data_IF_746238796236
#
_entry.id   IF_746238796236
#
_cell.length_a   1.000
_cell.length_b   1.000
_cell.length_c   1.000
_cell.angle_alpha   90.00
_cell.angle_beta   90.00
_cell.angle_gamma   90.00
#
_symmetry.space_group_name_H-M   'P 1'
#
loop_
_entity.id
_entity.type
_entity.pdbx_description
1 polymer ?
#
# COMPACT_ATOMS: atom_id res chain seq x y z
N UNK A 1 10.25 -30.03 7.78
CA UNK A 1 8.59 -30.74 7.02
C UNK A 1 8.08 -29.74 7.64
N UNK A 2 7.65 -28.60 7.98
CA UNK A 2 7.25 -27.44 8.25
C UNK A 2 7.04 -26.11 7.92
N UNK A 3 7.72 -26.34 6.58
CA UNK A 3 7.33 -24.45 6.19
C UNK A 3 6.38 -23.77 5.02
N UNK A 4 5.41 -25.09 4.82
CA UNK A 4 4.53 -24.84 3.74
C UNK A 4 3.20 -24.14 4.65
N UNK A 5 3.02 -24.65 6.21
CA UNK A 5 2.18 -24.45 7.08
C UNK A 5 1.40 -23.02 7.42
N UNK A 6 3.04 -22.72 7.54
CA UNK A 6 3.01 -21.25 7.66
C UNK A 6 2.40 -19.89 6.50
N UNK A 7 3.21 -20.10 5.34
CA UNK A 7 2.34 -19.46 4.21
C UNK A 7 0.82 -19.79 3.76
N UNK A 8 0.78 -21.32 4.03
CA UNK A 8 -0.82 -21.51 3.72
C UNK A 8 -1.78 -20.92 5.10
N UNK A 9 -1.60 -20.23 6.10
CA UNK A 9 -2.14 -19.84 7.05
C UNK A 9 -2.40 -17.98 6.80
N UNK A 10 -1.34 -17.74 6.52
CA UNK A 10 -0.98 -16.16 6.07
C UNK A 10 -1.76 -16.11 4.50
N UNK A 11 -2.32 -17.01 3.73
CA UNK A 11 -2.68 -16.92 2.44
C UNK A 11 -4.45 -17.07 2.54
N UNK A 12 -4.57 -18.15 3.70
CA UNK A 12 -6.16 -18.23 4.52
C UNK A 12 -6.71 -17.12 5.08
N UNK A 13 -5.85 -16.59 5.99
CA UNK A 13 -6.37 -15.12 6.62
C UNK A 13 -6.40 -14.05 5.92
N UNK A 14 -5.36 -13.70 4.60
CA UNK A 14 -5.24 -12.85 3.51
C UNK A 14 -7.11 -13.23 2.52
N UNK A 15 -6.86 -14.14 2.26
CA UNK A 15 -8.04 -14.43 0.96
C UNK A 15 -9.68 -13.90 1.60
N UNK A 16 -10.05 -14.24 3.06
CA UNK A 16 -11.31 -13.60 3.49
C UNK A 16 -11.30 -11.91 3.77
N UNK A 17 -10.16 -11.37 3.46
CA UNK A 17 -9.98 -9.73 3.84
C UNK A 17 -9.86 -9.60 2.27
N UNK A 18 -9.68 -10.11 1.37
CA UNK A 18 -8.96 -9.88 0.07
C UNK A 18 -11.03 -9.75 -0.73
N UNK A 19 -11.56 -11.22 -0.36
CA UNK A 19 -13.15 -11.12 -0.47
C UNK A 19 -14.18 -9.94 0.03
N UNK A 20 -13.82 -9.69 0.98
CA UNK A 20 -14.67 -9.16 1.78
C UNK A 20 -14.46 -6.78 1.06
N UNK A 21 -13.36 -6.85 0.41
CA UNK A 21 -12.99 -5.20 -0.18
C UNK A 21 -13.10 -5.52 -1.51
N UNK A 22 -13.69 -6.96 -2.13
CA UNK A 22 -13.79 -6.80 -3.76
C UNK A 22 -14.99 -6.15 -4.45
N UNK A 23 -16.10 -6.06 -3.42
CA UNK A 23 -17.11 -5.32 -3.83
C UNK A 23 -16.84 -3.61 -3.65
N UNK A 24 -15.69 -3.21 -3.18
CA UNK A 24 -14.97 -2.03 -3.48
C UNK A 24 -15.18 -1.11 -4.32
N UNK A 25 -15.14 0.48 -4.50
CA UNK A 25 -14.79 0.55 -5.90
C UNK A 25 -12.64 0.99 -5.64
N UNK A 26 -11.99 0.67 -6.73
CA UNK A 26 -10.59 0.43 -7.15
C UNK A 26 -9.80 1.59 -6.41
N UNK A 27 -10.59 2.75 -6.31
CA UNK A 27 -10.49 4.35 -6.00
C UNK A 27 -10.40 4.55 -4.66
N UNK A 28 -11.24 3.88 -3.68
CA UNK A 28 -11.51 4.36 -2.48
C UNK A 28 -10.85 2.93 -1.62
N UNK A 29 -10.55 2.04 -2.56
CA UNK A 29 -9.93 1.03 -1.77
C UNK A 29 -8.43 1.33 -1.51
N UNK A 30 -7.71 2.20 -2.91
CA UNK A 30 -6.55 2.77 -2.39
C UNK A 30 -6.16 3.48 -1.68
N UNK A 31 -7.07 4.38 -1.43
CA UNK A 31 -7.13 5.32 -0.52
C UNK A 31 -7.42 5.20 1.35
N UNK A 32 -8.27 3.84 0.72
CA UNK A 32 -8.23 3.53 2.44
C UNK A 32 -6.84 2.81 2.82
N UNK A 33 -6.68 2.10 2.00
CA UNK A 33 -5.24 0.97 2.12
C UNK A 33 -4.14 2.04 2.32
N UNK A 34 -3.79 3.48 1.73
CA UNK A 34 -2.70 4.17 2.05
C UNK A 34 -3.00 5.09 3.06
N UNK A 35 -4.18 5.24 3.68
CA UNK A 35 -4.60 5.62 5.12
C UNK A 35 -4.19 4.86 5.82
N UNK A 36 -4.74 3.63 5.81
CA UNK A 36 -4.42 2.54 6.87
C UNK A 36 -2.48 2.28 7.07
N UNK A 37 -1.92 2.46 5.95
CA UNK A 37 -0.54 1.87 5.87
C UNK A 37 0.02 3.17 6.80
N UNK A 38 -0.22 4.07 6.23
CA UNK A 38 0.15 5.33 7.02
C UNK A 38 0.12 5.80 8.25
N UNK A 39 -0.93 5.19 8.97
CA UNK A 39 -1.18 5.57 9.91
C UNK A 39 -0.58 4.57 10.97
N UNK A 40 -0.90 3.21 10.69
CA UNK A 40 -0.22 2.30 11.35
C UNK A 40 0.91 2.59 11.40
N UNK A 41 1.93 2.43 10.15
CA UNK A 41 3.41 3.30 10.33
C UNK A 41 3.85 4.26 11.60
N UNK A 42 2.92 4.94 11.31
CA UNK A 42 3.17 6.14 12.43
C UNK A 42 2.64 6.08 13.66
N UNK A 43 1.78 4.83 14.12
CA UNK A 43 1.40 4.51 15.22
C UNK A 43 2.20 3.73 15.61
N UNK A 44 3.66 2.65 14.85
CA UNK A 44 4.17 1.95 15.11
C UNK A 44 5.18 2.71 15.99
N UNK A 45 5.44 3.79 15.33
CA UNK A 45 6.59 5.17 15.67
C UNK A 45 6.28 5.72 17.02
N UNK A 46 5.22 5.32 17.77
CA UNK A 46 4.88 6.13 18.66
C UNK A 46 5.36 5.44 19.96
N UNK A 47 4.65 3.76 19.64
CA UNK A 47 4.84 3.21 20.89
C UNK A 47 6.21 1.83 20.60
N UNK A 48 6.69 1.37 22.28
CA UNK A 48 7.21 0.17 22.59
C UNK A 48 7.13 -1.03 22.88
N UNK A 49 4.90 -0.97 23.27
CA UNK A 49 4.69 -1.97 23.94
C UNK A 49 4.14 -2.98 22.38
N UNK A 50 4.66 -4.42 23.25
CA UNK A 50 4.72 -5.30 22.22
C UNK A 50 3.07 -5.18 21.71
N UNK A 51 2.24 -5.64 22.60
CA UNK A 51 0.49 -6.38 22.22
C UNK A 51 0.11 -4.81 21.86
N UNK A 52 0.79 -3.42 21.53
CA UNK A 52 0.25 -2.42 20.76
C UNK A 52 0.75 -2.49 19.48
N UNK A 53 1.98 -3.07 19.36
CA UNK A 53 2.65 -3.20 18.33
C UNK A 53 1.90 -4.53 17.36
N UNK A 54 1.80 -5.38 17.69
CA UNK A 54 0.97 -6.14 17.01
C UNK A 54 -0.71 -5.77 16.72
N UNK A 55 -1.08 -4.85 17.47
CA UNK A 55 -2.49 -4.26 16.39
C UNK A 55 -2.23 -3.94 15.69
N UNK A 56 -0.72 -2.45 15.81
CA UNK A 56 -0.59 -2.06 14.63
C UNK A 56 0.02 -2.44 13.33
N UNK A 57 0.47 -3.80 13.66
CA UNK A 57 1.00 -4.55 12.55
C UNK A 57 -0.07 -5.09 11.68
N UNK A 58 -0.97 -5.72 12.71
CA UNK A 58 -2.20 -5.86 11.78
C UNK A 58 -2.94 -4.76 11.16
N UNK A 59 -3.42 -3.49 11.63
CA UNK A 59 -3.85 -2.67 10.75
C UNK A 59 -3.01 -2.51 9.46
N UNK A 60 -1.57 -2.56 9.78
CA UNK A 60 -0.75 -2.08 8.33
C UNK A 60 -0.82 -3.40 7.52
N UNK A 61 -0.40 -4.91 8.19
CA UNK A 61 -0.91 -5.76 7.17
C UNK A 61 -1.64 -5.91 6.11
N UNK A 62 -3.49 -5.54 6.52
CA UNK A 62 -4.48 -5.36 6.38
C UNK A 62 -4.46 -4.34 4.71
N UNK A 63 -4.10 -3.09 5.01
CA UNK A 63 -3.60 -1.89 4.54
C UNK A 63 -2.82 -2.25 3.33
N UNK A 64 -2.05 -3.56 3.34
CA UNK A 64 -1.12 -3.92 2.49
C UNK A 64 -1.82 -5.05 1.54
N UNK A 65 -2.44 -5.80 2.12
CA UNK A 65 -3.02 -7.20 1.52
C UNK A 65 -3.97 -6.68 0.79
N UNK A 66 -5.01 -5.59 1.12
CA UNK A 66 -5.55 -4.73 0.22
C UNK A 66 -5.74 -4.09 -0.90
N UNK A 67 -4.56 -3.36 -0.81
CA UNK A 67 -4.00 -2.79 -2.07
C UNK A 67 -3.39 -3.30 -3.35
N UNK A 68 -2.37 -4.35 -2.40
CA UNK A 68 -1.61 -5.36 -3.54
C UNK A 68 -2.82 -5.90 -4.96
N UNK A 69 -3.92 -6.64 -4.89
CA UNK A 69 -4.62 -7.10 -5.81
C UNK A 69 -5.22 -5.99 -6.79
N UNK A 70 -5.49 -4.89 -5.96
CA UNK A 70 -6.21 -3.43 -6.67
C UNK A 70 -5.63 -2.99 -7.57
N UNK A 71 -3.95 -2.81 -7.06
CA UNK A 71 -2.87 -2.15 -7.59
C UNK A 71 -2.54 -3.12 -8.53
N UNK A 72 -2.39 -4.22 -8.96
CA UNK A 72 -1.95 -5.40 -10.25
C UNK A 72 -3.19 -5.22 -11.13
N UNK A 73 -5.21 -5.26 -10.78
CA UNK A 73 -5.78 -5.09 -11.53
C UNK A 73 -5.86 -3.76 -12.31
N UNK A 74 -5.59 -2.89 -11.35
CA UNK A 74 -5.36 -1.26 -11.70
C UNK A 74 -4.44 -1.16 -13.09
N UNK A 75 -3.43 -1.32 -12.77
CA UNK A 75 -2.16 -1.35 -13.71
C UNK A 75 -2.49 -2.33 -15.48
N UNK A 76 -2.96 -3.36 -14.89
CA UNK A 76 -3.42 -4.64 -16.13
C UNK A 76 -4.49 -3.80 -16.96
N UNK A 77 -6.02 -3.07 -15.93
CA UNK A 77 -6.91 -2.39 -16.50
C UNK A 77 -6.73 -1.30 -17.27
N UNK A 78 -5.49 -0.68 -17.24
CA UNK A 78 -5.26 0.75 -17.62
C UNK A 78 -4.22 0.86 -18.62
N UNK A 79 -3.02 -0.16 -18.76
CA UNK A 79 -2.23 -0.33 -19.52
C UNK A 79 -2.59 -0.92 -21.14
N UNK A 80 -2.06 -0.47 -22.25
CA UNK A 80 -2.44 -0.73 -23.63
C UNK A 80 -1.95 -2.40 -23.76
N UNK A 81 -2.47 -2.75 -24.25
CA UNK A 81 -2.33 -4.42 -24.70
C UNK A 81 -0.94 -4.34 -25.05
N UNK A 82 -0.33 -3.37 -26.01
CA UNK A 82 1.00 -3.50 -26.78
C UNK A 82 2.35 -3.77 -25.80
N UNK A 83 1.60 -3.22 -24.59
CA UNK A 83 2.74 -2.23 -23.09
C UNK A 83 2.50 -3.40 -21.72
N UNK A 84 1.43 -3.73 -21.64
CA UNK A 84 1.25 -4.51 -20.31
C UNK A 84 2.11 -4.65 -19.58
N UNK A 85 3.26 -5.57 -20.38
CA UNK A 85 4.49 -6.24 -19.32
C UNK A 85 5.05 -4.54 -19.06
N UNK A 86 5.31 -4.15 -19.98
CA UNK A 86 5.96 -2.61 -19.24
C UNK A 86 5.20 -2.11 -18.22
N UNK A 87 4.64 -1.34 -18.37
CA UNK A 87 3.49 -1.45 -17.34
C UNK A 87 3.49 -2.29 -15.93
N UNK A 88 3.41 -3.18 -16.07
CA UNK A 88 3.74 -4.27 -14.53
C UNK A 88 5.06 -3.78 -14.41
N UNK A 89 6.18 -4.07 -15.31
CA UNK A 89 8.08 -3.90 -14.58
C UNK A 89 7.70 -2.24 -13.67
N UNK A 90 6.94 -1.36 -14.57
CA UNK A 90 7.44 0.08 -13.63
C UNK A 90 6.54 -0.68 -12.31
N UNK A 91 5.34 -0.51 -12.06
CA UNK A 91 5.18 -1.15 -10.95
C UNK A 91 5.92 -2.29 -9.83
N UNK A 92 6.34 -2.77 -10.45
CA UNK A 92 7.07 -3.52 -9.50
C UNK A 92 8.76 -2.94 -9.28
N UNK A 93 9.01 -1.58 -10.11
CA UNK A 93 9.97 -1.02 -9.81
C UNK A 93 9.83 -0.28 -8.60
N UNK A 94 8.93 0.39 -7.96
CA UNK A 94 8.26 1.48 -7.05
C UNK A 94 9.01 0.14 -5.75
N UNK A 95 8.65 -0.97 -5.72
CA UNK A 95 9.53 -1.45 -4.55
C UNK A 95 10.83 -2.05 -4.40
N UNK A 96 11.50 -1.84 -5.77
CA UNK A 96 12.70 -1.86 -6.14
C UNK A 96 13.30 -0.74 -5.26
N UNK A 97 13.08 0.32 -5.74
CA UNK A 97 12.80 2.30 -5.35
C UNK A 97 13.07 1.80 -3.66
N UNK A 98 11.89 1.37 -3.13
CA UNK A 98 11.49 1.91 -1.60
C UNK A 98 12.42 0.59 -0.83
N UNK A 99 13.06 -0.18 -1.41
CA UNK A 99 14.09 -1.33 -0.85
C UNK A 99 15.64 -0.28 -1.07
N UNK A 100 15.61 0.43 -2.14
CA UNK A 100 17.23 0.69 -1.99
C UNK A 100 17.33 2.07 -1.19
N UNK A 101 15.70 2.86 -0.87
CA UNK A 101 16.06 3.97 0.01
C UNK A 101 15.78 3.51 1.54
N UNK A 102 15.19 2.27 1.82
CA UNK A 102 15.22 2.12 3.34
C UNK A 102 16.39 2.18 3.95
N UNK A 103 17.48 1.57 3.83
CA UNK A 103 18.51 1.93 4.63
C UNK A 103 18.98 2.73 5.02
N UNK A 104 18.84 4.11 3.59
CA UNK A 104 19.44 5.42 4.01
C UNK A 104 18.58 5.97 4.81
N UNK A 105 17.26 5.72 5.07
CA UNK A 105 16.55 6.21 5.87
C UNK A 105 16.57 5.53 7.15
N UNK A 106 17.31 4.71 7.11
CA UNK A 106 17.65 3.96 8.96
C UNK A 106 19.14 4.28 9.52
N UNK A 107 19.64 5.54 8.47
CA UNK A 107 20.90 6.05 8.33
C UNK A 107 20.61 7.17 9.20
N UNK A 108 19.85 8.31 8.59
CA UNK A 108 19.13 8.85 8.89
C UNK A 108 17.99 9.32 10.42
N UNK A 109 17.62 8.54 10.77
CA UNK A 109 16.99 7.89 11.48
C UNK A 109 18.02 7.89 12.85
N UNK A 110 19.39 7.86 12.91
CA UNK A 110 20.21 8.40 13.91
C UNK A 110 20.32 9.22 14.63
N UNK A 111 20.08 10.43 13.35
CA UNK A 111 19.67 11.67 13.60
C UNK A 111 18.71 12.63 13.77
N UNK A 112 17.45 11.56 13.82
CA UNK A 112 16.57 12.20 13.55
C UNK A 112 15.21 11.34 14.75
N UNK A 113 14.62 11.87 15.41
CA UNK A 113 13.86 11.22 16.43
C UNK A 113 12.93 10.33 15.39
N UNK A 114 12.37 9.55 16.24
CA UNK A 114 11.62 8.20 15.44
C UNK A 114 10.20 8.50 14.66
N UNK A 115 9.48 9.78 15.65
CA UNK A 115 8.30 10.88 15.47
C UNK A 115 8.39 11.41 13.91
N UNK A 116 9.60 12.11 13.82
CA UNK A 116 9.14 12.42 12.62
C UNK A 116 9.50 11.66 11.38
N UNK A 117 10.88 10.87 11.34
CA UNK A 117 10.90 9.84 10.22
C UNK A 117 9.30 9.27 10.15
N UNK A 118 8.87 8.94 11.06
CA UNK A 118 7.31 8.13 10.79
C UNK A 118 6.41 9.13 10.63
N UNK A 119 6.51 10.09 11.17
CA UNK A 119 5.92 11.45 10.40
C UNK A 119 5.93 11.84 9.06
N UNK A 120 7.14 11.85 8.35
CA UNK A 120 7.54 12.32 7.22
C UNK A 120 7.27 10.87 6.12
N UNK A 121 6.94 9.84 6.64
CA UNK A 121 6.32 8.59 5.66
C UNK A 121 4.43 8.67 5.88
N UNK A 122 3.87 9.02 6.82
CA UNK A 122 2.82 9.00 7.51
C UNK A 122 1.90 10.25 6.05
N UNK A 123 3.07 11.29 6.20
CA UNK A 123 3.04 12.49 5.04
C UNK A 123 3.17 12.19 3.79
N UNK A 124 3.80 11.54 3.47
CA UNK A 124 3.98 10.77 2.22
C UNK A 124 2.78 10.00 1.53
N UNK A 125 2.51 9.09 2.35
CA UNK A 125 1.54 8.06 2.33
C UNK A 125 -0.16 8.95 2.20
N UNK A 126 -0.17 10.07 2.67
CA UNK A 126 -1.66 11.07 2.62
C UNK A 126 -1.56 11.52 1.18
N UNK A 127 -0.12 12.56 1.03
CA UNK A 127 0.06 13.31 -0.08
C UNK A 127 -0.29 12.42 -1.08
N UNK A 128 0.22 10.52 -0.86
CA UNK A 128 0.20 9.58 -2.38
C UNK A 128 -1.61 9.50 -2.33
N UNK A 129 -2.01 9.57 -1.12
CA UNK A 129 -3.74 9.57 -1.83
C UNK A 129 -4.52 10.11 -2.17
N UNK A 130 -3.89 11.62 -1.96
CA UNK A 130 -4.17 13.07 -2.59
C UNK A 130 -4.12 12.15 -4.09
N UNK A 131 -2.77 11.91 -4.25
CA UNK A 131 -2.77 11.83 -6.08
C UNK A 131 -3.86 10.39 -6.70
N UNK A 132 -3.82 9.86 -5.85
CA UNK A 132 -4.99 8.62 -6.31
C UNK A 132 -6.43 9.05 -6.72
N UNK A 133 -6.63 10.33 -5.58
CA UNK A 133 -7.95 11.13 -5.98
C UNK A 133 -8.19 12.00 -6.97
N UNK A 134 -7.19 12.34 -7.38
CA UNK A 134 -6.95 12.86 -8.76
C UNK A 134 -6.80 12.57 -9.75
N UNK A 135 -6.32 11.31 -10.04
CA UNK A 135 -5.77 10.35 -11.26
C UNK A 135 -7.38 9.90 -11.50
N UNK A 136 -8.49 9.60 -10.72
CA UNK A 136 -9.65 8.71 -10.58
C UNK A 136 -10.60 9.72 -10.93
N UNK A 137 -10.03 11.18 -10.57
CA UNK A 137 -11.11 12.11 -11.28
C UNK A 137 -11.04 12.65 -12.40
N UNK A 138 -9.59 12.18 -12.92
CA UNK A 138 -9.23 12.57 -14.06
C UNK A 138 -9.62 11.58 -15.13
N UNK A 139 -9.67 10.18 -15.22
CA UNK A 139 -9.90 9.14 -15.68
C UNK A 139 -11.94 9.37 -15.43
N UNK A 140 -12.39 9.79 -14.87
CA UNK A 140 -14.08 9.86 -14.64
C UNK A 140 -14.02 11.26 -15.79
N UNK A 141 -13.66 11.77 -15.60
CA UNK A 141 -14.11 13.35 -16.68
C UNK A 141 -13.66 12.73 -17.94
N UNK A 142 -12.85 11.79 -18.55
CA UNK A 142 -12.50 11.72 -19.58
C UNK A 142 -13.94 10.46 -20.26
N UNK A 143 -13.96 9.78 -19.69
CA UNK A 143 -15.12 8.76 -19.88
C UNK A 143 -16.38 9.62 -20.23
N UNK A 144 -16.82 11.15 -19.61
CA UNK A 144 -17.78 11.61 -20.07
C UNK A 144 -18.31 12.56 -20.71
N UNK A 145 -16.97 12.56 -22.11
CA UNK A 145 -16.67 13.54 -22.66
C UNK A 145 -16.70 12.68 -24.42
N UNK A 146 -16.81 11.35 -24.16
CA UNK A 146 -16.72 10.04 -25.18
C UNK A 146 -18.07 9.69 -25.42
N UNK A 147 -19.27 10.17 -24.79
CA UNK A 147 -20.39 9.87 -24.87
C UNK A 147 -21.28 11.64 -25.35
#
# INVERSE_FOLDING_TARGET
MDDGVKWDLFVLCSLPVAKYFENWSDRNVLIVSNVLFGTGMFLIGLTTNIWLLFGFMAILTIGELIRSPVVHSFVSKYAPENSRGQYMAASNLQFTIGRFIAPIMIVFSTWLSPIVVFGIILLCTLVSAVFYVKVFRMISNTTMHNE
#
